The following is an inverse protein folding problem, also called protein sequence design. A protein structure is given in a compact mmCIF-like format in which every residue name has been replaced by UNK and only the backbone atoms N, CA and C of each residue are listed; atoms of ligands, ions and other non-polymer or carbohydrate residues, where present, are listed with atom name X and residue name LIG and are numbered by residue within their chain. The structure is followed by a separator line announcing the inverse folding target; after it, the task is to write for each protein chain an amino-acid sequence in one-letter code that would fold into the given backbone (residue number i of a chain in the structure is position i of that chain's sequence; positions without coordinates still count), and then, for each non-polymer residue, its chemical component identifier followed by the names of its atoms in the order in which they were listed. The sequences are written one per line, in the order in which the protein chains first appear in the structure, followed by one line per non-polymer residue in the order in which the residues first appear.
data_IF_810346866679
#
_entry.id   IF_810346866679
#
_cell.length_a   1.000
_cell.length_b   1.000
_cell.length_c   1.000
_cell.angle_alpha   90.00
_cell.angle_beta   90.00
_cell.angle_gamma   90.00
#
_symmetry.space_group_name_H-M   'P 1'
#
loop_
_entity.id
_entity.type
_entity.pdbx_description
1 polymer ?
#
# COMPACT_ATOMS: atom_id res chain seq x y z
N UNK A 1 -12.96 -7.27 -5.58
CA UNK A 1 -12.27 -5.81 -5.17
C UNK A 1 -10.54 -6.09 -5.03
N UNK A 2 -10.17 -4.97 -4.77
CA UNK A 2 -8.63 -5.22 -4.10
C UNK A 2 -8.77 -6.00 -2.38
N UNK A 3 -10.02 -5.16 -1.92
CA UNK A 3 -10.02 -5.79 -0.89
C UNK A 3 -10.26 -7.70 -0.89
N UNK A 4 -11.16 -7.93 -2.05
CA UNK A 4 -11.25 -9.34 -1.84
C UNK A 4 -9.63 -10.33 -2.23
N UNK A 5 -8.94 -9.37 -2.78
CA UNK A 5 -7.52 -10.16 -2.47
C UNK A 5 -6.94 -9.93 -1.53
N UNK A 6 -6.93 -8.91 -0.22
CA UNK A 6 -6.31 -9.37 0.93
C UNK A 6 -6.76 -9.90 2.30
N UNK A 7 -8.14 -9.81 2.03
CA UNK A 7 -8.78 -10.66 2.86
C UNK A 7 -8.46 -11.98 3.01
N UNK A 8 -8.29 -13.17 2.16
CA UNK A 8 -7.43 -14.40 2.89
C UNK A 8 -6.38 -13.94 3.76
N UNK A 9 -5.39 -13.52 2.78
CA UNK A 9 -3.89 -13.05 3.42
C UNK A 9 -3.95 -12.60 4.83
N UNK A 10 -4.94 -11.92 4.97
CA UNK A 10 -4.84 -11.01 5.90
C UNK A 10 -5.90 -11.98 7.25
N UNK A 11 -6.43 -12.73 6.53
CA UNK A 11 -7.26 -13.67 7.76
C UNK A 11 -5.94 -14.55 8.11
N UNK A 12 -5.64 -15.41 7.43
CA UNK A 12 -4.40 -16.38 7.49
C UNK A 12 -3.12 -16.13 8.20
N UNK A 13 -2.93 -14.54 8.17
CA UNK A 13 -1.33 -14.10 9.40
C UNK A 13 -2.27 -13.74 10.80
N UNK A 14 -3.87 -13.50 10.67
CA UNK A 14 -4.23 -13.23 12.38
C UNK A 14 -4.23 -14.48 12.98
N UNK A 15 -4.95 -15.21 11.92
CA UNK A 15 -4.90 -16.74 12.63
C UNK A 15 -3.67 -17.55 12.84
N UNK A 16 -3.07 -16.91 12.33
CA UNK A 16 -0.94 -17.95 12.35
C UNK A 16 -0.65 -17.14 13.31
N UNK A 17 -1.09 -15.23 13.91
CA UNK A 17 -0.22 -14.73 14.85
C UNK A 17 -1.39 -14.59 16.31
N UNK A 18 -2.05 -15.25 15.95
CA UNK A 18 -3.48 -15.26 17.01
C UNK A 18 -3.76 -13.22 17.36
N UNK A 19 -3.34 -13.21 16.75
CA UNK A 19 -3.31 -11.21 16.63
C UNK A 19 -5.16 -11.18 16.47
N UNK A 20 -5.78 -9.97 17.22
CA UNK A 20 -7.14 -9.39 16.68
C UNK A 20 -6.42 -8.15 16.09
N UNK A 21 -7.28 -7.39 15.02
CA UNK A 21 -7.36 -6.27 14.27
C UNK A 21 -6.98 -5.61 14.92
N UNK A 22 -7.52 -4.90 16.42
CA UNK A 22 -6.94 -4.69 17.73
C UNK A 22 -6.38 -3.86 17.79
N UNK A 23 -5.22 -4.84 18.18
CA UNK A 23 -4.11 -5.35 18.69
C UNK A 23 -2.85 -4.89 18.16
N UNK A 24 -3.14 -4.30 16.64
CA UNK A 24 -2.16 -4.41 16.12
C UNK A 24 -1.73 -2.78 16.37
N UNK A 25 -0.80 -2.30 16.63
CA UNK A 25 -0.18 -0.62 17.46
C UNK A 25 -0.09 0.17 15.84
N UNK A 26 0.36 -0.55 14.76
CA UNK A 26 0.61 0.26 12.99
C UNK A 26 0.13 -0.57 12.46
N UNK A 27 -0.31 0.14 10.96
CA UNK A 27 -1.01 -0.92 10.07
C UNK A 27 0.04 0.02 8.67
N UNK A 28 1.27 -0.50 8.17
CA UNK A 28 1.28 0.36 6.62
C UNK A 28 1.09 -1.11 5.66
N UNK A 29 0.64 0.18 4.85
CA UNK A 29 0.38 -0.57 3.20
C UNK A 29 1.71 -0.06 2.08
N UNK A 30 1.45 -0.76 1.32
CA UNK A 30 2.48 -0.56 -0.22
C UNK A 30 1.61 -0.87 -1.12
N UNK A 31 1.07 -0.09 -2.03
CA UNK A 31 0.58 -0.64 -3.36
C UNK A 31 0.33 0.76 -4.41
N UNK A 32 0.68 0.15 -5.60
CA UNK A 32 0.72 0.44 -7.06
C UNK A 32 -0.86 0.83 -7.55
N UNK A 33 -1.33 2.25 -6.40
CA UNK A 33 -2.80 3.00 -6.91
C UNK A 33 -2.85 3.42 -8.14
N UNK A 34 -1.03 3.63 -9.00
CA UNK A 34 -1.29 3.53 -10.66
C UNK A 34 -1.83 2.56 -11.46
N UNK A 35 -1.61 1.67 -11.23
CA UNK A 35 -1.62 0.71 -11.84
C UNK A 35 -3.34 0.12 -11.92
N UNK A 36 -3.75 0.63 -10.78
CA UNK A 36 -5.34 0.26 -11.21
C UNK A 36 -6.07 1.28 -11.82
N UNK A 37 -5.53 2.55 -12.13
CA UNK A 37 -6.02 3.37 -13.46
C UNK A 37 -6.81 4.67 -12.22
N UNK A 38 -6.41 4.59 -11.15
CA UNK A 38 -7.44 5.55 -10.16
C UNK A 38 -6.35 6.23 -9.22
N UNK A 39 -6.77 7.46 -8.89
CA UNK A 39 -5.77 8.11 -7.55
C UNK A 39 -6.74 7.44 -6.64
N UNK A 40 -5.99 7.22 -5.24
CA UNK A 40 -6.49 7.13 -3.45
C UNK A 40 -6.81 5.47 -4.18
N UNK A 41 -6.52 4.48 -4.75
CA UNK A 41 -7.25 3.27 -5.05
C UNK A 41 -6.86 2.66 -3.16
N UNK A 42 -5.95 2.48 -2.66
CA UNK A 42 -5.85 1.85 -1.61
C UNK A 42 -6.98 2.53 -0.39
N UNK A 43 -7.09 3.07 -0.37
CA UNK A 43 -8.91 3.66 0.35
C UNK A 43 -9.68 2.61 0.97
N UNK A 44 -9.48 2.15 -0.44
CA UNK A 44 -11.00 0.69 -0.21
C UNK A 44 -9.77 -0.66 -0.03
N UNK A 45 -8.44 -0.35 -0.37
CA UNK A 45 -8.07 -1.61 0.37
C UNK A 45 -8.00 -1.44 2.18
N UNK A 46 -8.13 -0.23 2.19
CA UNK A 46 -8.24 -0.32 3.98
C UNK A 46 -9.43 -0.73 4.77
N UNK A 47 -10.76 -1.04 3.64
CA UNK A 47 -11.97 -1.33 4.59
C UNK A 47 -11.55 -3.21 5.22
N UNK A 48 -10.48 -3.63 4.11
CA UNK A 48 -10.05 -4.97 4.62
C UNK A 48 -9.04 -5.52 6.05
N UNK A 49 -8.23 -4.25 6.60
CA UNK A 49 -8.13 -4.02 7.64
C UNK A 49 -8.72 -3.16 8.83
N UNK A 50 -9.53 -2.63 8.29
CA UNK A 50 -11.08 -2.28 9.69
C UNK A 50 -10.70 -0.68 10.33
N UNK A 51 -11.19 0.15 9.53
CA UNK A 51 -10.90 1.61 10.08
C UNK A 51 -11.58 2.06 11.39
N UNK A 52 -11.86 1.14 12.27
CA UNK A 52 -12.79 1.16 13.28
C UNK A 52 -12.58 0.25 14.54
N UNK A 53 -12.45 0.72 15.62
CA UNK A 53 -11.43 1.89 16.31
C UNK A 53 -10.76 2.20 15.57
N UNK A 54 -10.38 3.79 15.72
CA UNK A 54 -9.50 3.78 14.78
C UNK A 54 -7.74 3.35 14.86
N UNK A 55 -7.24 3.86 14.00
CA UNK A 55 -6.16 2.70 13.82
C UNK A 55 -4.98 3.70 13.03
N UNK A 56 -3.61 3.54 13.82
CA UNK A 56 -2.26 4.25 12.94
C UNK A 56 -2.03 3.82 11.73
N UNK A 57 -2.52 4.43 10.97
CA UNK A 57 -2.44 4.09 9.37
C UNK A 57 -1.29 4.55 8.52
N UNK A 58 -0.48 4.30 7.95
CA UNK A 58 0.33 4.24 6.65
C UNK A 58 0.20 4.04 5.47
N UNK A 59 0.37 4.81 4.12
CA UNK A 59 0.64 4.63 2.99
C UNK A 59 1.67 4.55 1.96
N UNK A 60 2.29 3.83 1.82
CA UNK A 60 3.49 4.33 0.72
C UNK A 60 2.69 3.67 -1.09
N UNK A 61 3.67 4.46 -1.84
CA UNK A 61 3.32 4.35 -3.09
C UNK A 61 4.31 3.38 -3.79
N UNK A 62 3.94 2.57 -4.75
CA UNK A 62 4.52 1.30 -5.54
C UNK A 62 4.92 0.16 -4.86
N UNK A 63 5.83 0.49 -3.34
CA UNK A 63 6.90 -0.50 -3.24
C UNK A 63 6.82 -0.82 -1.75
N UNK A 64 5.82 -1.86 -1.30
CA UNK A 64 5.62 -2.72 -0.10
C UNK A 64 6.84 -2.63 0.80
N UNK A 65 8.20 -2.88 0.35
CA UNK A 65 9.64 -2.56 1.22
C UNK A 65 9.48 -1.43 1.72
N UNK A 66 8.97 -0.43 1.11
CA UNK A 66 8.98 0.43 1.88
C UNK A 66 8.15 0.82 2.76
N UNK A 67 6.76 0.48 3.10
CA UNK A 67 6.14 0.08 3.89
C UNK A 67 6.36 -1.07 5.09
N UNK A 68 7.22 -1.92 4.99
CA UNK A 68 8.61 -2.52 5.80
C UNK A 68 9.11 -1.80 6.46
N UNK A 69 9.86 -0.84 5.55
CA UNK A 69 10.62 0.36 6.41
C UNK A 69 10.37 0.74 7.29
N UNK A 70 9.18 1.45 7.03
CA UNK A 70 8.47 2.55 7.67
C UNK A 70 8.10 1.89 9.35
N UNK A 71 7.20 0.65 9.32
CA UNK A 71 7.10 -0.30 10.45
C UNK A 71 7.98 -0.73 11.03
N UNK A 72 9.29 -1.35 10.74
CA UNK A 72 10.26 -1.42 11.14
C UNK A 72 10.29 0.15 12.06
N UNK A 73 10.92 1.34 11.80
CA UNK A 73 11.29 2.24 12.12
C UNK A 73 10.32 2.43 13.44
N UNK A 74 9.12 2.35 13.00
CA UNK A 74 8.13 3.00 14.14
C UNK A 74 8.53 1.83 15.59
N UNK A 75 8.45 0.63 15.22
CA UNK A 75 8.99 -0.39 16.03
C UNK A 75 10.23 0.00 16.80
N UNK A 76 11.13 0.03 16.12
CA UNK A 76 12.12 0.67 16.60
C UNK A 76 12.50 1.67 17.29
N UNK A 77 11.57 2.96 17.12
CA UNK A 77 11.22 3.54 18.00
C UNK A 77 10.58 3.89 19.05
N UNK A 78 10.14 2.88 19.26
CA UNK A 78 8.76 2.47 20.48
C UNK A 78 7.70 3.49 20.38
N UNK A 79 7.28 3.19 18.86
CA UNK A 79 5.79 4.14 18.53
C UNK A 79 4.83 2.85 18.62
N UNK A 80 5.42 2.19 18.52
CA UNK A 80 4.76 1.32 18.15
C UNK A 80 4.98 -0.43 18.59
N UNK A 81 4.39 -1.50 19.25
CA UNK A 81 4.90 -2.52 19.74
C UNK A 81 4.92 -3.64 18.42
N UNK A 82 3.86 -3.95 17.52
CA UNK A 82 3.21 -4.31 16.91
C UNK A 82 2.94 -3.83 15.22
N UNK A 83 3.23 -4.72 14.33
CA UNK A 83 3.00 -3.82 12.97
C UNK A 83 2.09 -4.75 12.07
N UNK A 84 1.12 -4.55 11.30
CA UNK A 84 0.88 -4.85 9.95
C UNK A 84 0.95 -4.72 8.99
N UNK A 85 1.89 -5.40 7.95
CA UNK A 85 2.34 -4.60 6.56
C UNK A 85 1.40 -5.37 5.87
N UNK A 86 1.32 -5.28 4.94
CA UNK A 86 0.90 -5.54 3.35
C UNK A 86 1.19 -4.70 2.36
N UNK A 87 0.77 -5.46 1.08
CA UNK A 87 1.32 -4.78 -0.50
C UNK A 87 0.13 -5.79 -1.15
N UNK A 88 -0.43 -4.37 -2.13
CA UNK A 88 -1.09 -5.45 -3.45
C UNK A 88 -0.98 -4.56 -4.55
N UNK A 89 -0.86 -4.90 -5.77
CA UNK A 89 -1.03 -4.59 -6.73
C UNK A 89 -2.36 -4.87 -7.85
N UNK A 90 -2.71 -4.42 -8.41
CA UNK A 90 -3.94 -4.90 -9.66
C UNK A 90 -4.51 -3.90 -10.89
N UNK A 91 -3.75 -4.80 -11.91
CA UNK A 91 -3.85 -3.86 -13.15
C UNK A 91 -4.47 -4.43 -13.86
N UNK A 92 -5.69 -5.45 -13.57
CA UNK A 92 -6.51 -5.81 -14.52
C UNK A 92 -8.05 -5.05 -14.14
N UNK A 93 -8.21 -3.59 -13.41
CA UNK A 93 -9.50 -2.89 -13.58
C UNK A 93 -9.38 -1.42 -15.06
N UNK A 94 -8.16 -1.42 -15.70
CA UNK A 94 -7.99 -0.89 -16.40
C UNK A 94 -7.31 -0.71 -17.39
N UNK A 95 -7.04 0.02 -18.69
CA UNK A 95 -6.37 -0.29 -19.85
C UNK A 95 -4.92 0.15 -19.39
N UNK A 96 -3.78 -1.31 -19.08
CA UNK A 96 -2.65 -0.89 -18.63
C UNK A 96 -1.87 -0.70 -19.84
N UNK A 97 -2.27 -0.56 -20.99
CA UNK A 97 -0.99 0.50 -22.11
C UNK A 97 -2.09 1.56 -22.14
N UNK A 98 -2.73 2.33 -21.32
CA UNK A 98 -2.98 3.87 -21.59
C UNK A 98 -2.41 4.25 -20.44
N UNK A 99 -2.45 3.15 -19.23
CA UNK A 99 -1.83 3.85 -17.95
C UNK A 99 -0.35 3.63 -17.85
N UNK A 100 -0.23 3.17 -18.23
CA UNK A 100 1.75 2.42 -18.58
C UNK A 100 2.40 3.96 -19.53
N UNK A 101 1.37 4.31 -20.54
CA UNK A 101 1.62 5.63 -21.27
C UNK A 101 2.07 6.86 -20.51
N UNK A 102 1.06 6.78 -19.47
CA UNK A 102 1.65 8.09 -18.29
C UNK A 102 2.71 8.30 -17.66
N UNK A 103 3.14 6.90 -17.38
CA UNK A 103 4.34 7.57 -16.50
C UNK A 103 6.13 7.97 -16.92
N UNK A 104 5.54 8.09 -18.61
CA UNK A 104 6.74 8.37 -18.95
C UNK A 104 6.11 10.42 -19.20
N UNK A 105 6.13 11.08 -18.46
CA UNK A 105 5.79 12.48 -18.81
C UNK A 105 6.88 12.97 -19.11
N UNK A 106 7.07 13.62 -20.51
CA UNK A 106 8.40 13.94 -21.13
C UNK A 106 8.76 15.34 -20.00
N UNK A 107 8.03 15.92 -19.51
CA UNK A 107 8.45 17.41 -18.29
C UNK A 107 9.43 16.76 -17.13
N UNK A 108 9.44 15.34 -17.01
CA UNK A 108 10.06 14.51 -15.97
C UNK A 108 11.13 14.12 -16.68
N UNK A 109 10.81 13.48 -18.26
CA UNK A 109 11.98 12.40 -18.65
C UNK A 109 12.84 13.07 -19.82
N UNK A 110 12.10 14.19 -20.81
CA UNK A 110 12.82 14.38 -21.18
C UNK A 110 13.77 15.58 -21.11
N UNK A 111 15.10 15.61 -21.98
CA UNK A 111 16.04 16.57 -21.64
C UNK A 111 15.31 17.81 -21.56
N UNK A 112 15.45 18.56 -20.77
CA UNK A 112 14.92 20.37 -20.32
C UNK A 112 15.81 21.35 -21.47
N UNK A 113 16.41 20.83 -21.85
CA UNK A 113 17.64 21.65 -22.70
C UNK A 113 17.93 21.54 -23.99
N UNK A 114 18.49 22.05 -25.09
CA UNK A 114 18.97 21.82 -26.47
C UNK A 114 20.12 21.20 -26.60
N UNK A 115 21.10 20.81 -25.30
CA UNK A 115 22.54 20.47 -25.59
C UNK A 115 22.22 19.13 -25.06
N UNK A 116 21.15 18.77 -24.46
CA UNK A 116 21.00 17.49 -24.08
C UNK A 116 20.98 16.44 -25.28
#
# INVERSE_FOLDING_TARGET
SEVDLLMPVLHEVLGATGLKANEIGFTCSGSADYLAGRAFSFTMALDGVGAHPPISESHVEMDGAWALYEAWVKIMTGEADTALVYSYGKSSPGEVRDVLTRQLDPYYLAPLWPDS
#
